data_IF_785873995461
#
_entry.id   IF_785873995461
#
_cell.length_a   1.000
_cell.length_b   1.000
_cell.length_c   1.000
_cell.angle_alpha   90.00
_cell.angle_beta   90.00
_cell.angle_gamma   90.00
#
_symmetry.space_group_name_H-M   'P 1'
#
loop_
_entity.id
_entity.type
_entity.pdbx_description
1 polymer ?
#
# COMPACT_ATOMS: atom_id res chain seq x y z
N UNK A 1 -8.69 -9.79 12.18
CA UNK A 1 -8.95 -9.66 10.47
C UNK A 1 -10.85 -8.75 10.60
N UNK A 2 -11.51 -9.12 10.72
CA UNK A 2 -13.16 -8.93 11.10
C UNK A 2 -12.90 -7.22 11.07
N UNK A 3 -12.64 -7.33 11.88
CA UNK A 3 -12.63 -5.57 12.81
C UNK A 3 -11.62 -4.79 11.24
N UNK A 4 -10.69 -4.63 10.92
CA UNK A 4 -10.07 -4.13 9.91
C UNK A 4 -10.49 -4.04 8.70
N UNK A 5 -11.71 -4.67 8.51
CA UNK A 5 -12.62 -5.40 7.18
C UNK A 5 -13.69 -4.53 7.22
N UNK A 6 -14.33 -4.59 8.27
CA UNK A 6 -15.68 -3.77 8.57
C UNK A 6 -15.67 -2.62 9.35
N UNK A 7 -14.71 -2.42 10.42
CA UNK A 7 -14.72 -0.90 11.07
C UNK A 7 -14.27 0.00 10.75
N UNK A 8 -13.60 0.16 9.39
CA UNK A 8 -12.53 1.27 8.79
C UNK A 8 -12.26 2.02 9.94
N UNK A 9 -12.06 1.57 10.79
CA UNK A 9 -11.91 3.13 12.07
C UNK A 9 -10.78 3.89 11.71
N UNK A 10 -11.35 4.98 12.32
CA UNK A 10 -10.21 6.02 12.71
C UNK A 10 -8.95 6.06 13.68
N UNK A 11 -8.27 6.81 13.78
CA UNK A 11 -7.23 6.86 14.97
C UNK A 11 -8.20 7.36 16.35
N UNK A 12 -9.23 8.03 16.33
CA UNK A 12 -9.68 8.52 17.66
C UNK A 12 -10.83 7.39 17.89
N UNK A 13 -10.74 6.13 17.23
CA UNK A 13 -12.04 5.63 17.13
C UNK A 13 -11.26 4.01 17.76
N UNK A 14 -9.94 4.01 17.71
CA UNK A 14 -9.33 3.14 17.57
C UNK A 14 -8.32 3.81 19.41
N UNK A 15 -8.22 4.63 19.70
CA UNK A 15 -7.78 5.60 21.19
C UNK A 15 -8.74 5.26 21.75
N UNK A 16 -10.08 5.15 21.85
CA UNK A 16 -10.89 5.27 22.39
C UNK A 16 -11.36 3.66 22.81
N UNK A 17 -11.50 2.43 21.67
CA UNK A 17 -11.48 1.47 22.09
C UNK A 17 -10.66 0.71 23.16
N UNK A 18 -9.17 1.35 22.83
CA UNK A 18 -7.86 0.50 23.36
C UNK A 18 -7.68 1.45 25.22
N UNK A 19 -8.61 2.42 25.19
CA UNK A 19 -8.28 3.40 25.97
C UNK A 19 -6.81 3.99 26.17
N UNK A 20 -6.04 4.58 24.87
CA UNK A 20 -5.02 4.63 25.13
C UNK A 20 -5.23 6.41 23.93
N UNK A 21 -3.54 7.02 24.39
CA UNK A 21 -3.96 8.25 23.74
C UNK A 21 -3.81 8.16 22.05
N UNK A 22 -4.38 9.10 21.37
CA UNK A 22 -4.16 9.15 19.57
C UNK A 22 -2.46 8.92 19.51
N UNK A 23 -1.70 10.12 20.13
CA UNK A 23 -0.40 9.30 19.84
C UNK A 23 0.10 8.02 20.07
N UNK A 24 -0.22 7.61 21.08
CA UNK A 24 0.29 6.35 21.10
C UNK A 24 -0.36 5.15 20.16
N UNK A 25 -1.73 4.99 19.44
CA UNK A 25 -2.37 4.40 18.71
C UNK A 25 -1.10 4.83 16.75
N UNK A 26 -1.19 6.10 16.65
CA UNK A 26 -0.31 6.09 16.00
C UNK A 26 1.23 6.19 15.94
N UNK A 27 2.07 5.97 17.13
CA UNK A 27 3.23 5.33 17.19
C UNK A 27 3.35 4.00 16.69
N UNK A 28 2.25 3.32 17.34
CA UNK A 28 2.40 1.85 17.24
C UNK A 28 2.13 1.05 16.54
N UNK A 29 1.24 2.30 15.46
CA UNK A 29 0.95 1.89 13.82
C UNK A 29 2.34 2.07 12.68
N UNK A 30 2.90 2.99 13.25
CA UNK A 30 4.14 3.03 12.36
C UNK A 30 5.26 2.35 12.82
N UNK A 31 5.25 1.88 14.01
CA UNK A 31 6.27 0.69 14.26
C UNK A 31 5.45 -0.57 14.19
N UNK A 32 4.58 -0.78 13.26
CA UNK A 32 4.00 -2.20 12.86
C UNK A 32 4.88 -2.08 11.14
N UNK A 33 5.81 -3.27 10.91
CA UNK A 33 6.80 -3.88 10.36
C UNK A 33 5.67 -4.22 8.96
N UNK A 34 5.66 -3.83 7.97
CA UNK A 34 4.75 -4.22 6.65
C UNK A 34 5.55 -5.61 6.64
N UNK A 35 4.75 -6.76 6.41
CA UNK A 35 5.13 -8.10 6.02
C UNK A 35 6.03 -8.25 5.16
N UNK A 36 7.66 -8.38 4.81
CA UNK A 36 8.25 -8.93 3.82
C UNK A 36 7.29 -9.54 3.00
N UNK A 37 7.34 -9.07 1.65
CA UNK A 37 6.54 -10.44 0.58
C UNK A 37 7.70 -11.27 0.46
N UNK A 38 7.19 -12.81 -0.43
CA UNK A 38 7.94 -13.74 -0.36
C UNK A 38 8.78 -13.49 -1.63
N UNK A 39 9.84 -14.10 -2.20
CA UNK A 39 10.79 -13.89 -3.18
C UNK A 39 9.68 -13.65 -4.48
N UNK A 40 10.02 -13.12 -5.96
CA UNK A 40 9.14 -13.00 -6.61
C UNK A 40 8.66 -14.17 -7.34
N UNK A 41 7.88 -14.90 -7.87
CA UNK A 41 8.01 -15.97 -8.61
C UNK A 41 8.74 -15.37 -10.30
N UNK A 42 9.16 -16.60 -10.88
CA UNK A 42 9.75 -16.86 -11.86
C UNK A 42 9.09 -16.14 -13.22
N UNK A 43 7.75 -16.73 -13.20
CA UNK A 43 6.67 -15.91 -13.84
C UNK A 43 5.46 -15.20 -13.42
N UNK A 44 4.69 -14.68 -14.01
CA UNK A 44 3.92 -13.48 -13.21
C UNK A 44 3.05 -13.05 -14.59
N UNK A 45 1.76 -12.93 -13.94
CA UNK A 45 0.62 -12.63 -14.77
C UNK A 45 0.27 -11.50 -14.02
N UNK A 46 0.46 -9.65 -14.33
CA UNK A 46 0.89 -8.42 -13.98
C UNK A 46 -1.00 -8.08 -13.85
N UNK A 47 -1.44 -8.34 -13.31
CA UNK A 47 -3.19 -7.18 -12.92
C UNK A 47 -1.60 -5.41 -12.59
N UNK A 48 -2.33 -4.47 -13.33
CA UNK A 48 -2.02 -3.26 -13.01
C UNK A 48 -3.27 -2.37 -12.63
N UNK A 49 -3.71 -1.56 -11.27
CA UNK A 49 -4.95 -0.64 -11.56
C UNK A 49 -3.94 0.27 -10.64
N UNK A 50 -4.60 1.12 -10.74
CA UNK A 50 -4.60 2.61 -9.90
C UNK A 50 -6.13 3.01 -9.05
N UNK A 51 -5.99 3.17 -8.08
CA UNK A 51 -7.17 3.72 -6.82
C UNK A 51 -6.38 4.67 -6.55
N UNK A 52 -7.64 6.20 -6.95
CA UNK A 52 -7.31 7.26 -6.50
C UNK A 52 -7.95 7.46 -5.23
N UNK A 53 -7.45 7.91 -3.92
CA UNK A 53 -8.19 8.78 -3.04
C UNK A 53 -8.47 9.76 -2.89
N UNK A 54 -9.68 10.38 -2.83
CA UNK A 54 -9.98 11.52 -3.15
C UNK A 54 -9.34 12.60 -4.43
N UNK A 55 -8.93 13.68 -4.08
CA UNK A 55 -8.67 14.45 -5.92
C UNK A 55 -7.22 14.08 -5.76
N UNK A 56 -6.55 13.97 -4.33
CA UNK A 56 -5.02 14.29 -3.87
C UNK A 56 -4.04 13.54 -4.61
N UNK A 57 -4.56 12.45 -4.68
CA UNK A 57 -3.78 11.30 -5.10
C UNK A 57 -4.01 9.72 -5.34
N UNK A 58 -3.23 9.06 -6.38
CA UNK A 58 -3.54 7.89 -6.40
C UNK A 58 -2.52 6.79 -5.68
N UNK A 59 -2.83 5.62 -5.72
CA UNK A 59 -1.84 4.54 -5.88
C UNK A 59 -2.08 3.50 -6.68
N UNK A 60 -0.99 3.36 -7.41
CA UNK A 60 -0.94 2.30 -8.60
C UNK A 60 -0.29 1.13 -7.99
N UNK A 61 -0.86 -0.02 -8.02
CA UNK A 61 -0.45 -1.28 -7.74
C UNK A 61 -0.16 -2.45 -8.79
N UNK A 62 1.38 -3.09 -8.92
CA UNK A 62 1.44 -3.98 -9.32
C UNK A 62 0.97 -4.94 -8.70
N UNK A 63 -0.21 -6.26 -9.25
CA UNK A 63 -0.25 -7.70 -8.67
C UNK A 63 0.03 -9.01 -9.41
N UNK A 64 1.12 -10.10 -9.10
CA UNK A 64 0.57 -11.11 -10.16
C UNK A 64 -0.20 -11.76 -9.38
N UNK A 65 -1.35 -11.94 -10.59
CA UNK A 65 -2.50 -12.89 -10.42
C UNK A 65 -2.51 -14.08 -10.01
N UNK A 66 -1.23 -14.91 -9.98
CA UNK A 66 -1.05 -16.10 -9.96
C UNK A 66 -1.12 -16.32 -8.72
N UNK A 67 -0.51 -15.44 -7.64
CA UNK A 67 -0.04 -15.90 -6.39
C UNK A 67 -0.44 -14.69 -5.23
N UNK A 68 -1.30 -13.35 -5.94
CA UNK A 68 -1.78 -12.53 -5.54
C UNK A 68 -0.50 -11.43 -4.98
N UNK A 69 1.06 -12.25 -5.22
CA UNK A 69 1.69 -11.21 -4.83
C UNK A 69 1.59 -9.29 -5.17
N UNK A 70 1.87 -8.07 -4.38
CA UNK A 70 2.36 -7.27 -4.92
C UNK A 70 3.18 -7.22 -5.07
N UNK A 71 3.64 -6.92 -6.66
CA UNK A 71 5.01 -6.83 -7.47
C UNK A 71 5.93 -5.24 -6.99
N UNK A 72 4.51 -4.39 -7.28
CA UNK A 72 5.09 -2.84 -7.14
C UNK A 72 3.99 -1.61 -6.83
N UNK A 73 4.37 -0.35 -6.16
CA UNK A 73 3.04 0.12 -5.77
C UNK A 73 4.00 1.55 -5.53
N UNK A 74 3.18 2.43 -5.89
CA UNK A 74 3.61 3.69 -6.05
C UNK A 74 2.86 4.52 -5.82
N UNK A 75 2.75 5.79 -5.18
CA UNK A 75 1.91 7.15 -5.09
C UNK A 75 2.12 7.95 -6.52
N UNK A 76 0.94 8.11 -7.18
CA UNK A 76 0.57 9.07 -8.92
C UNK A 76 0.09 10.33 -8.25
N UNK A 77 -0.15 11.66 -9.25
CA UNK A 77 -0.98 12.10 -9.40
C UNK A 77 -1.76 11.94 -10.54
N UNK A 78 -1.39 11.09 -11.15
CA UNK A 78 -1.88 10.84 -12.49
C UNK A 78 -1.73 10.00 -13.40
N UNK A 79 -2.27 8.74 -13.63
CA UNK A 79 -2.04 7.33 -14.43
C UNK A 79 -0.82 7.95 -15.56
N UNK A 80 -0.47 6.85 -16.01
CA UNK A 80 0.51 7.45 -17.53
C UNK A 80 1.26 6.30 -17.59
N UNK A 81 1.46 5.91 -19.12
CA UNK A 81 2.25 5.09 -20.10
C UNK A 81 3.70 4.56 -19.01
N UNK A 82 3.83 5.90 -19.15
CA UNK A 82 5.48 6.30 -18.29
C UNK A 82 5.54 5.40 -17.14
N UNK A 83 4.54 5.64 -16.30
CA UNK A 83 4.72 4.88 -15.25
C UNK A 83 4.50 3.72 -14.91
N UNK A 84 3.82 3.45 -15.60
CA UNK A 84 3.94 1.45 -15.92
C UNK A 84 5.01 0.96 -16.51
N UNK A 85 5.74 1.43 -17.60
CA UNK A 85 7.46 1.04 -18.22
C UNK A 85 8.24 1.13 -17.12
N UNK A 86 8.19 2.27 -16.08
CA UNK A 86 8.97 2.14 -15.08
C UNK A 86 9.05 1.26 -13.88
N UNK A 87 7.24 0.86 -13.44
CA UNK A 87 7.20 0.18 -12.34
C UNK A 87 7.31 -1.62 -12.80
N UNK A 88 7.45 -1.96 -14.20
CA UNK A 88 8.09 -2.87 -14.72
C UNK A 88 9.27 -3.32 -14.87
N UNK A 89 10.09 -1.85 -14.72
CA UNK A 89 11.56 -2.07 -15.25
C UNK A 89 12.32 -1.96 -13.91
N UNK A 90 11.81 -1.38 -13.29
CA UNK A 90 12.32 -1.76 -11.44
C UNK A 90 12.85 -0.01 -11.04
N UNK A 91 13.31 0.81 -12.39
CA UNK A 91 13.90 2.18 -12.35
C UNK A 91 13.34 3.46 -11.52
N UNK A 92 11.83 3.13 -11.22
CA UNK A 92 10.92 3.55 -9.89
C UNK A 92 11.52 3.98 -8.42
N UNK A 93 12.72 2.57 -8.16
CA UNK A 93 12.95 2.87 -6.44
C UNK A 93 13.95 3.83 -6.65
N UNK A 94 13.37 5.23 -6.24
CA UNK A 94 13.60 6.06 -5.40
C UNK A 94 12.33 6.25 -3.73
N UNK A 95 12.86 5.48 -2.95
CA UNK A 95 11.97 5.45 -1.71
C UNK A 95 12.31 6.56 -1.07
N UNK A 96 11.51 7.23 -1.60
CA UNK A 96 11.34 8.45 -1.10
C UNK A 96 10.63 8.24 0.17
N UNK A 97 11.55 8.15 1.46
CA UNK A 97 10.86 8.21 2.66
C UNK A 97 10.79 9.34 3.38
N UNK A 98 9.64 10.37 3.75
CA UNK A 98 9.72 11.40 4.11
C UNK A 98 9.44 10.66 5.87
#
# INVERSE_FOLDING_TARGET
MYEYIHLKQTYAQLAHRHRCSLKTIQRRLKQASLHRPPPPHPVANIIMDTTYFGRAFGVMVFMNSLNGQVLHKQYVAKESTVLYEQGLTGNGMGERRR
#
